data_IF_887729343977
#
_entry.id   IF_887729343977
#
_cell.length_a   1.000
_cell.length_b   1.000
_cell.length_c   1.000
_cell.angle_alpha   90.00
_cell.angle_beta   90.00
_cell.angle_gamma   90.00
#
_symmetry.space_group_name_H-M   'P 1'
#
loop_
_entity.id
_entity.type
_entity.pdbx_description
1 polymer ?
#
# COMPACT_ATOMS: atom_id res chain seq x y z
N UNK A 1 24.99 -23.40 -8.50
CA UNK A 1 24.59 -22.55 -7.81
C UNK A 1 23.32 -21.57 -9.02
N UNK A 2 21.88 -21.32 -8.98
CA UNK A 2 20.87 -20.86 -9.26
C UNK A 2 20.54 -20.50 -8.39
N UNK A 3 20.84 -18.86 -7.92
CA UNK A 3 19.69 -18.00 -6.99
C UNK A 3 19.77 -16.86 -7.48
N UNK A 4 18.92 -17.27 -8.53
CA UNK A 4 17.34 -15.98 -8.56
C UNK A 4 16.03 -16.70 -8.60
N UNK A 5 15.79 -16.87 -7.81
CA UNK A 5 14.61 -16.61 -6.83
C UNK A 5 13.92 -15.57 -7.26
N UNK A 6 13.13 -15.35 -8.62
CA UNK A 6 12.12 -14.22 -8.65
C UNK A 6 11.58 -13.92 -7.35
N UNK A 7 11.68 -13.01 -6.76
CA UNK A 7 11.19 -12.24 -5.49
C UNK A 7 9.62 -11.88 -5.67
N UNK A 8 8.42 -12.73 -5.68
CA UNK A 8 7.54 -12.32 -5.78
C UNK A 8 7.42 -10.90 -5.34
N UNK A 9 6.85 -9.78 -5.85
CA UNK A 9 6.97 -8.72 -5.57
C UNK A 9 6.19 -8.67 -4.19
N UNK A 10 6.54 -8.12 -2.89
CA UNK A 10 6.28 -7.93 -1.48
C UNK A 10 4.32 -7.56 -1.43
N UNK A 11 4.02 -8.55 -0.92
CA UNK A 11 2.10 -9.10 -1.16
C UNK A 11 2.04 -8.00 -0.58
N UNK A 12 1.13 -7.44 -1.66
CA UNK A 12 0.20 -6.33 -1.41
C UNK A 12 -0.10 -5.89 -0.37
N UNK A 13 -0.65 -6.77 0.51
CA UNK A 13 -1.04 -6.70 1.70
C UNK A 13 -0.26 -6.18 2.86
N UNK A 14 1.48 -6.51 3.12
CA UNK A 14 2.84 -6.01 3.45
C UNK A 14 2.49 -4.89 3.41
N UNK A 15 2.77 -4.39 1.45
CA UNK A 15 3.30 -2.64 1.72
C UNK A 15 1.78 -2.00 1.97
N UNK A 16 0.84 -2.38 1.76
CA UNK A 16 -0.70 -1.55 2.36
C UNK A 16 -0.55 -1.71 3.92
N UNK A 17 -0.15 -2.73 4.68
CA UNK A 17 -0.36 -2.74 6.36
C UNK A 17 0.78 -1.40 6.49
N UNK A 18 1.82 -1.29 5.81
CA UNK A 18 2.93 -0.47 6.33
C UNK A 18 2.47 1.09 5.59
N UNK A 19 1.61 1.38 4.98
CA UNK A 19 0.91 2.38 4.04
C UNK A 19 -0.21 2.91 5.24
N UNK A 20 -0.73 1.97 5.85
CA UNK A 20 -1.72 2.16 6.83
C UNK A 20 -1.23 2.92 8.10
N UNK A 21 -0.37 1.83 8.51
CA UNK A 21 0.76 2.25 9.74
C UNK A 21 1.28 3.86 9.66
N UNK A 22 0.85 4.15 11.17
CA UNK A 22 0.71 5.29 11.49
C UNK A 22 -0.47 6.55 10.62
N UNK A 23 -1.16 6.09 9.72
CA UNK A 23 -2.60 6.88 9.49
C UNK A 23 -3.62 6.48 10.23
N UNK A 24 -3.75 7.84 10.85
CA UNK A 24 -5.03 8.32 12.42
C UNK A 24 -6.07 8.64 11.51
N UNK A 25 -5.86 9.31 10.68
CA UNK A 25 -7.37 9.34 10.36
C UNK A 25 -6.88 9.66 8.63
N UNK A 26 -7.90 8.68 7.07
CA UNK A 26 -7.31 9.25 5.61
C UNK A 26 -8.37 8.02 5.28
N UNK A 27 -7.52 7.80 4.03
CA UNK A 27 -7.84 7.31 3.12
C UNK A 27 -6.82 6.32 2.34
N UNK A 28 -6.92 4.96 1.93
CA UNK A 28 -6.12 4.23 1.22
C UNK A 28 -6.66 3.48 -0.21
N UNK A 29 -5.64 3.74 -1.59
CA UNK A 29 -7.02 3.86 -2.65
C UNK A 29 -6.18 2.77 -2.94
N UNK A 30 -6.94 1.78 -3.82
CA UNK A 30 -5.92 0.82 -4.36
C UNK A 30 -6.85 0.47 -6.11
N UNK A 31 -6.38 0.62 -6.90
CA UNK A 31 -6.44 0.31 -8.67
C UNK A 31 -5.95 -0.63 -8.71
N UNK A 32 -6.40 -1.89 -8.85
CA UNK A 32 -6.44 -2.97 -9.34
C UNK A 32 -6.88 -3.33 -11.09
N UNK A 33 -5.90 -3.91 -12.09
CA UNK A 33 -6.02 -4.28 -13.21
C UNK A 33 -5.53 -5.49 -13.50
N UNK A 34 -6.24 -6.16 -13.79
CA UNK A 34 -5.83 -7.62 -14.41
C UNK A 34 -5.29 -8.73 -13.18
N UNK A 35 -5.66 -8.31 -11.93
CA UNK A 35 -5.58 -9.19 -11.08
C UNK A 35 -4.21 -8.41 -9.97
N UNK A 36 -3.27 -7.09 -10.50
CA UNK A 36 -2.14 -6.38 -10.12
C UNK A 36 -2.69 -5.40 -9.59
N UNK A 37 -2.35 -4.71 -8.79
CA UNK A 37 -2.14 -3.25 -8.33
C UNK A 37 -1.01 -2.91 -9.04
N UNK A 38 -2.11 -1.56 -9.56
CA UNK A 38 -0.99 -0.15 -10.42
C UNK A 38 -0.95 0.65 -10.01
N UNK A 39 -1.91 1.31 -8.71
CA UNK A 39 -2.02 2.51 -8.88
C UNK A 39 -2.50 2.54 -7.17
N UNK A 40 -1.74 3.11 -6.04
CA UNK A 40 -1.69 3.19 -4.85
C UNK A 40 -2.06 4.63 -4.07
N UNK A 41 -3.07 5.41 -3.88
CA UNK A 41 -2.98 6.43 -3.08
C UNK A 41 -3.09 6.53 -1.84
N UNK A 42 -2.77 7.63 -1.37
CA UNK A 42 -2.80 7.93 0.34
C UNK A 42 -3.58 8.89 0.16
N UNK A 43 -4.59 9.12 1.20
CA UNK A 43 -5.16 10.84 1.33
C UNK A 43 -5.18 10.74 2.95
N UNK A 44 -5.03 11.45 3.57
CA UNK A 44 -4.62 11.64 4.88
C UNK A 44 -5.01 13.12 5.27
N UNK A 45 -5.95 13.07 6.19
CA UNK A 45 -7.13 13.59 6.87
C UNK A 45 -6.42 14.35 8.17
N UNK A 46 -6.24 15.46 8.04
CA UNK A 46 -5.40 16.28 9.63
C UNK A 46 -7.03 16.98 10.39
N UNK A 47 -7.66 16.69 11.07
CA UNK A 47 -8.62 17.53 12.09
C UNK A 47 -8.03 18.97 13.01
N UNK A 48 -7.70 19.56 12.22
CA UNK A 48 -7.38 20.94 13.46
C UNK A 48 -8.48 21.53 13.90
N UNK A 49 -8.62 21.03 15.14
CA UNK A 49 -9.91 21.45 16.10
C UNK A 49 -9.35 22.52 16.91
N UNK A 50 -10.14 23.34 16.88
CA UNK A 50 -9.67 25.11 17.19
C UNK A 50 -10.21 25.35 19.26
#
# INVERSE_FOLDING_TARGET
MHKDKKEAPPLPLEKVSELLAGMKFGTLELTVHDGRVVQIERRERVRISA
#
